data_IF_362014381569
#
_entry.id   IF_362014381569
#
_cell.length_a   1.000
_cell.length_b   1.000
_cell.length_c   1.000
_cell.angle_alpha   90.00
_cell.angle_beta   90.00
_cell.angle_gamma   90.00
#
_symmetry.space_group_name_H-M   'P 1'
#
loop_
_entity.id
_entity.type
_entity.pdbx_description
1 polymer ?
#
# COMPACT_ATOMS: atom_id res chain seq x y z
N UNK A 1 41.58 -30.01 -5.41
CA UNK A 1 40.81 -29.37 -6.55
C UNK A 1 39.25 -29.59 -5.56
N UNK A 2 39.14 -31.14 -5.17
CA UNK A 2 37.52 -31.76 -4.85
C UNK A 2 37.16 -31.11 -3.58
N UNK A 3 38.21 -30.51 -2.35
CA UNK A 3 38.04 -29.68 -1.52
C UNK A 3 37.55 -27.94 -1.19
N UNK A 4 38.01 -27.42 -2.42
CA UNK A 4 37.42 -26.32 -2.93
C UNK A 4 36.23 -26.31 -3.73
N UNK A 5 35.48 -27.41 -4.55
CA UNK A 5 34.67 -28.05 -5.21
C UNK A 5 33.48 -27.72 -4.40
N UNK A 6 33.30 -28.92 -2.68
CA UNK A 6 32.65 -29.11 -1.50
C UNK A 6 32.39 -27.99 -0.64
N UNK A 7 33.46 -27.03 -0.88
CA UNK A 7 33.44 -25.61 0.13
C UNK A 7 32.94 -24.94 -0.75
N UNK A 8 32.69 -24.32 -1.78
CA UNK A 8 32.28 -23.29 -2.38
C UNK A 8 30.55 -24.13 -3.20
N UNK A 9 30.32 -25.77 -3.28
CA UNK A 9 29.39 -25.74 -3.55
C UNK A 9 27.97 -25.73 -2.07
N UNK A 10 28.99 -26.08 -1.05
CA UNK A 10 28.52 -25.58 0.83
C UNK A 10 28.07 -24.05 0.58
N UNK A 11 29.00 -23.40 0.20
CA UNK A 11 28.49 -22.02 0.47
C UNK A 11 27.08 -21.51 -0.13
N UNK A 12 26.97 -22.27 -1.94
CA UNK A 12 26.15 -21.97 -2.46
C UNK A 12 24.77 -22.13 -1.59
N UNK A 13 24.75 -23.49 -1.48
CA UNK A 13 23.62 -23.97 -0.97
C UNK A 13 23.44 -23.38 0.58
N UNK A 14 24.57 -22.79 1.37
CA UNK A 14 23.61 -21.89 2.46
C UNK A 14 23.62 -20.83 2.24
N UNK A 15 23.78 -20.29 1.11
CA UNK A 15 23.01 -18.61 0.54
C UNK A 15 22.11 -19.28 0.58
N UNK A 16 21.44 -19.92 -0.83
CA UNK A 16 20.38 -20.06 -1.24
C UNK A 16 19.35 -20.63 0.28
N UNK A 17 20.03 -21.06 1.36
CA UNK A 17 19.04 -21.49 2.19
C UNK A 17 18.61 -19.81 2.77
N UNK A 18 19.95 -18.96 3.23
CA UNK A 18 19.82 -17.45 3.78
C UNK A 18 18.56 -16.90 2.88
N UNK A 19 18.48 -17.07 1.52
CA UNK A 19 17.73 -16.51 0.92
C UNK A 19 16.44 -16.96 0.95
N UNK A 20 16.14 -18.08 1.05
CA UNK A 20 14.42 -18.83 0.94
C UNK A 20 14.08 -18.29 2.34
N UNK A 21 14.89 -18.66 3.53
CA UNK A 21 14.71 -18.16 5.13
C UNK A 21 13.87 -16.80 4.40
N UNK A 22 15.12 -15.63 3.77
CA UNK A 22 14.80 -14.36 3.87
C UNK A 22 13.38 -14.26 3.44
N UNK A 23 13.05 -15.11 2.43
CA UNK A 23 11.63 -14.93 1.95
C UNK A 23 10.50 -14.96 2.42
N UNK A 24 10.79 -16.40 3.12
CA UNK A 24 9.94 -16.82 3.88
C UNK A 24 9.33 -16.17 5.18
N UNK A 25 10.18 -15.10 6.12
CA UNK A 25 10.20 -13.91 6.96
C UNK A 25 9.30 -13.14 6.24
N UNK A 26 9.31 -12.74 5.13
CA UNK A 26 9.06 -11.57 4.29
C UNK A 26 7.51 -11.87 4.46
N UNK A 27 7.25 -12.87 3.90
CA UNK A 27 5.90 -13.58 3.38
C UNK A 27 5.55 -13.46 4.95
N UNK A 28 5.71 -14.14 5.92
CA UNK A 28 5.30 -14.35 7.42
C UNK A 28 4.82 -12.58 7.72
N UNK A 29 5.79 -11.49 7.23
CA UNK A 29 5.27 -10.15 8.01
C UNK A 29 4.37 -9.77 6.68
N UNK A 30 4.88 -10.03 5.71
CA UNK A 30 3.09 -9.47 4.55
C UNK A 30 2.06 -10.01 5.07
N UNK A 31 1.62 -11.07 5.31
CA UNK A 31 0.85 -11.98 6.25
C UNK A 31 0.19 -10.93 7.04
N UNK A 32 0.97 -11.06 8.33
CA UNK A 32 1.02 -10.43 9.58
C UNK A 32 0.14 -9.00 9.13
N UNK A 33 0.95 -8.34 8.48
CA UNK A 33 0.51 -7.08 7.91
C UNK A 33 -1.01 -6.44 7.61
N UNK A 34 -1.62 -7.99 6.96
CA UNK A 34 -2.72 -7.76 6.42
C UNK A 34 -4.19 -7.89 7.39
N UNK A 35 -3.36 -8.63 8.59
CA UNK A 35 -4.53 -8.99 9.83
C UNK A 35 -4.17 -8.26 10.97
N UNK A 36 -3.49 -7.24 11.20
CA UNK A 36 -3.01 -6.37 12.29
C UNK A 36 -3.65 -5.15 12.22
N UNK A 37 -4.71 -4.59 12.53
CA UNK A 37 -5.49 -3.16 13.37
C UNK A 37 -5.16 -3.18 14.53
N UNK A 38 -3.94 -2.04 14.96
CA UNK A 38 -4.46 -1.86 16.13
C UNK A 38 -5.02 -0.61 16.81
N UNK A 39 -6.29 -0.21 16.35
CA UNK A 39 -7.23 0.77 16.84
C UNK A 39 -6.67 2.12 17.07
N UNK A 40 -5.18 2.28 16.46
CA UNK A 40 -4.89 3.65 16.77
C UNK A 40 -5.11 4.93 16.08
N UNK A 41 -5.41 5.93 16.64
CA UNK A 41 -5.69 7.29 16.03
C UNK A 41 -4.77 7.80 15.18
N UNK A 42 -4.83 8.11 14.10
CA UNK A 42 -4.15 9.04 13.24
C UNK A 42 -4.49 10.31 12.77
N UNK A 43 -3.51 10.97 12.10
CA UNK A 43 -3.54 12.07 11.59
C UNK A 43 -4.04 12.25 9.92
N UNK A 44 -4.55 10.92 9.33
CA UNK A 44 -4.98 10.98 8.04
C UNK A 44 -5.28 9.31 7.70
N UNK A 45 -6.48 8.91 7.05
CA UNK A 45 -6.46 7.95 6.29
C UNK A 45 -6.18 7.64 5.45
N UNK A 46 -4.94 6.79 4.83
CA UNK A 46 -4.39 7.38 3.17
C UNK A 46 -5.29 5.70 1.98
N UNK A 47 -5.84 6.08 1.43
CA UNK A 47 -6.55 4.51 0.84
C UNK A 47 -5.74 4.96 -0.44
N UNK A 48 -5.14 3.10 -0.87
CA UNK A 48 -4.64 3.24 -1.96
C UNK A 48 -5.55 2.99 -3.03
N UNK A 49 -5.75 3.57 -4.40
CA UNK A 49 -6.26 3.45 -5.61
C UNK A 49 -6.49 1.65 -6.08
N UNK A 50 -7.04 1.24 -6.72
CA UNK A 50 -7.22 0.37 -7.25
C UNK A 50 -7.66 0.13 -8.66
N UNK A 51 -9.07 0.39 -8.94
CA UNK A 51 -9.36 0.30 -10.17
C UNK A 51 -11.20 1.43 -10.28
N UNK A 52 -11.51 2.38 -11.01
CA UNK A 52 -13.00 2.76 -11.34
C UNK A 52 -13.14 2.48 -12.59
N UNK A 53 -14.45 2.48 -12.72
CA UNK A 53 -15.23 2.37 -14.20
C UNK A 53 -15.99 3.83 -14.48
N UNK A 54 -15.69 4.54 -15.21
CA UNK A 54 -16.07 5.60 -15.25
C UNK A 54 -16.56 6.63 -14.35
N UNK A 55 -15.63 7.09 -13.11
CA UNK A 55 -16.04 7.47 -12.04
C UNK A 55 -16.79 7.02 -11.05
N UNK A 56 -17.28 5.48 -11.13
CA UNK A 56 -17.88 4.65 -10.26
C UNK A 56 -16.22 3.48 -9.68
N UNK A 57 -16.07 3.62 -8.65
CA UNK A 57 -15.17 2.61 -7.79
C UNK A 57 -15.23 1.81 -8.33
N UNK A 58 -14.65 0.43 -8.79
CA UNK A 58 -14.74 -1.08 -8.93
C UNK A 58 -14.82 -1.88 -6.87
N UNK A 59 -15.38 -2.59 -7.28
CA UNK A 59 -15.87 -3.65 -5.50
C UNK A 59 -14.65 -3.37 -4.74
N UNK A 60 -13.37 -3.72 -5.30
CA UNK A 60 -12.61 -3.63 -5.10
C UNK A 60 -12.26 -2.45 -3.95
N UNK A 61 -11.78 -1.58 -5.10
CA UNK A 61 -11.85 0.71 -4.20
C UNK A 61 -13.19 0.62 -3.59
N UNK A 62 -14.37 0.41 -3.81
CA UNK A 62 -15.70 0.60 -2.77
C UNK A 62 -15.49 -0.54 -1.19
N UNK A 63 -14.97 -0.80 -1.64
CA UNK A 63 -14.23 -1.90 -0.14
C UNK A 63 -13.61 -1.23 0.91
N UNK A 64 -12.50 -0.89 -0.12
CA UNK A 64 -11.65 0.18 0.66
C UNK A 64 -12.09 1.78 1.09
N UNK A 65 -13.28 2.27 0.45
CA UNK A 65 -13.73 3.55 0.75
C UNK A 65 -14.37 3.22 1.61
N UNK A 66 -15.51 2.20 1.73
CA UNK A 66 -16.28 1.40 2.86
C UNK A 66 -15.48 1.35 4.27
N UNK A 67 -14.25 0.55 4.05
CA UNK A 67 -13.97 0.33 4.86
C UNK A 67 -12.50 1.85 5.85
N UNK A 68 -12.25 2.64 5.19
CA UNK A 68 -11.91 4.22 5.54
C UNK A 68 -13.42 5.01 6.02
N UNK A 69 -14.21 4.90 5.30
CA UNK A 69 -15.56 5.49 5.86
C UNK A 69 -15.91 5.21 7.18
N UNK A 70 -16.18 3.28 7.64
CA UNK A 70 -15.94 3.22 8.54
C UNK A 70 -15.19 3.85 9.86
N UNK A 71 -14.12 3.83 9.37
CA UNK A 71 -12.85 4.39 10.51
C UNK A 71 -13.08 5.56 10.51
N UNK A 72 -13.62 6.30 9.79
CA UNK A 72 -13.35 7.78 9.68
C UNK A 72 -14.68 8.04 10.79
N UNK A 73 -15.55 7.86 10.05
CA UNK A 73 -17.43 8.48 10.51
C UNK A 73 -17.39 7.32 12.20
N UNK A 74 -17.11 6.58 12.27
CA UNK A 74 -17.66 5.64 13.66
C UNK A 74 -16.64 5.30 14.33
N UNK A 75 -15.40 5.36 13.88
CA UNK A 75 -14.46 5.13 15.02
C UNK A 75 -13.40 6.66 15.51
N UNK A 76 -13.79 7.88 14.87
CA UNK A 76 -13.12 8.86 15.10
C UNK A 76 -11.52 8.69 14.53
N UNK A 77 -11.19 7.76 13.83
CA UNK A 77 -9.66 7.16 13.80
C UNK A 77 -8.89 8.46 13.70
N UNK A 78 -9.42 9.34 12.36
CA UNK A 78 -8.70 10.25 11.39
C UNK A 78 -9.38 11.47 11.72
N UNK A 79 -9.07 12.69 11.15
CA UNK A 79 -9.75 14.16 10.46
C UNK A 79 -9.82 13.98 9.44
N UNK A 80 -8.64 13.27 8.51
CA UNK A 80 -8.41 13.42 7.02
C UNK A 80 -8.78 11.80 6.84
N UNK A 81 -9.72 12.32 5.30
CA UNK A 81 -9.07 11.16 4.33
C UNK A 81 -8.02 11.91 3.15
N UNK A 82 -7.24 10.83 2.63
CA UNK A 82 -6.40 10.74 1.53
C UNK A 82 -6.42 9.90 0.79
N UNK A 83 -6.45 10.14 -0.52
CA UNK A 83 -7.00 9.26 -1.61
C UNK A 83 -6.42 9.19 -3.30
N UNK A 84 -6.10 8.02 -2.90
CA UNK A 84 -4.99 7.96 -4.47
C UNK A 84 -4.91 7.66 -5.76
N UNK A 85 -4.37 7.35 -6.68
CA UNK A 85 -4.82 6.35 -7.93
C UNK A 85 -5.18 8.04 -9.22
N UNK A 86 -3.74 7.82 -10.00
CA UNK A 86 -4.43 8.76 -11.16
C UNK A 86 -5.28 7.74 -12.41
N UNK A 87 -5.14 8.16 -13.63
CA UNK A 87 -5.92 7.92 -14.24
C UNK A 87 -5.23 6.78 -15.33
N UNK A 88 -5.98 5.81 -16.22
CA UNK A 88 -5.30 5.18 -17.25
C UNK A 88 -5.34 5.70 -18.79
N UNK A 89 -4.85 5.28 -19.99
CA UNK A 89 -4.76 5.94 -21.00
C UNK A 89 -6.13 5.57 -21.85
N UNK A 90 -7.04 6.73 -21.95
CA UNK A 90 -8.28 6.80 -22.53
C UNK A 90 -9.32 6.78 -20.92
N UNK A 91 -9.26 6.87 -20.18
CA UNK A 91 -10.04 7.17 -18.86
C UNK A 91 -10.72 8.71 -18.78
N UNK A 92 -12.03 8.67 -18.57
CA UNK A 92 -12.42 10.62 -18.28
C UNK A 92 -11.76 10.73 -16.64
N UNK A 93 -11.89 9.65 -15.33
CA UNK A 93 -11.48 10.15 -14.25
C UNK A 93 -10.54 9.42 -13.52
N UNK A 94 -9.87 9.69 -12.60
CA UNK A 94 -8.49 9.14 -11.76
C UNK A 94 -9.77 8.01 -10.81
N UNK A 95 -8.47 7.53 -10.49
CA UNK A 95 -9.38 6.51 -8.94
C UNK A 95 -9.53 7.45 -8.09
N UNK A 96 -8.95 8.29 -8.00
CA UNK A 96 -8.90 9.55 -6.90
C UNK A 96 -10.26 10.50 -6.53
N UNK A 97 -10.22 10.82 -8.13
CA UNK A 97 -11.69 11.66 -8.03
C UNK A 97 -12.78 10.72 -8.09
N UNK A 98 -12.86 9.45 -8.73
CA UNK A 98 -14.03 8.26 -8.06
C UNK A 98 -14.18 8.27 -7.14
N UNK A 99 -13.25 8.06 -6.24
CA UNK A 99 -12.99 7.84 -4.98
C UNK A 99 -13.71 8.63 -3.69
N UNK A 100 -13.18 10.11 -4.13
CA UNK A 100 -13.45 11.76 -3.62
C UNK A 100 -14.89 11.29 -3.58
N UNK A 101 -15.35 11.66 -4.84
CA UNK A 101 -16.78 11.67 -5.14
C UNK A 101 -17.84 10.40 -4.37
N UNK A 102 -17.36 9.41 -4.62
CA UNK A 102 -17.75 8.68 -3.69
C UNK A 102 -18.05 8.51 -2.36
N UNK A 103 -17.34 8.87 -1.70
CA UNK A 103 -17.08 9.65 -0.10
C UNK A 103 -18.33 10.99 -0.14
N UNK A 104 -17.59 12.21 -0.73
CA UNK A 104 -18.77 12.65 -0.99
C UNK A 104 -20.38 12.18 -0.73
N UNK A 105 -20.22 11.50 -1.85
CA UNK A 105 -21.56 11.21 -1.78
C UNK A 105 -22.40 9.98 -0.47
N UNK A 106 -21.43 9.39 -0.18
CA UNK A 106 -21.52 8.86 1.61
C UNK A 106 -21.33 10.00 2.45
N UNK A 107 -21.35 11.24 2.38
CA UNK A 107 -21.86 12.57 3.68
C UNK A 107 -19.97 12.57 4.42
N UNK A 108 -18.97 12.54 3.73
CA UNK A 108 -17.96 13.18 4.11
C UNK A 108 -17.80 14.49 3.22
N UNK A 109 -17.13 15.49 3.87
CA UNK A 109 -17.05 17.03 3.39
C UNK A 109 -15.95 16.94 2.57
N UNK A 110 -15.95 18.18 1.62
CA UNK A 110 -14.86 17.35 0.47
C UNK A 110 -13.87 18.57 1.04
N UNK A 111 -13.81 19.50 2.29
CA UNK A 111 -12.45 20.45 2.40
C UNK A 111 -11.76 19.21 3.46
N UNK A 112 -12.19 17.97 3.72
CA UNK A 112 -11.29 17.21 4.55
C UNK A 112 -10.90 15.87 3.93
N UNK A 113 -11.26 16.10 2.37
CA UNK A 113 -10.92 14.38 1.81
C UNK A 113 -9.37 15.59 0.82
N UNK A 114 -8.52 14.72 1.05
CA UNK A 114 -7.28 14.91 -0.08
C UNK A 114 -7.00 14.28 -0.61
N UNK A 115 -6.87 14.57 -2.39
CA UNK A 115 -6.94 14.00 -3.25
C UNK A 115 -5.00 13.88 -4.05
N UNK A 116 -4.81 12.54 -4.75
CA UNK A 116 -3.70 12.50 -4.94
C UNK A 116 -3.82 11.74 -6.52
N UNK A 117 -4.02 12.36 -7.73
CA UNK A 117 -4.63 11.68 -8.92
C UNK A 117 -3.88 11.42 -9.71
N UNK A 118 -2.06 11.97 -9.89
CA UNK A 118 -1.23 11.37 -10.96
C UNK A 118 -0.82 10.36 -10.85
N UNK A 119 -0.20 10.10 -9.84
CA UNK A 119 0.32 8.35 -9.46
C UNK A 119 -0.12 6.75 -10.27
N UNK A 120 0.38 6.14 -10.87
CA UNK A 120 0.38 4.58 -11.32
C UNK A 120 0.74 3.94 -10.70
N UNK A 121 1.52 4.13 -10.00
CA UNK A 121 2.06 3.16 -9.04
C UNK A 121 2.46 2.97 -7.72
N UNK A 122 2.34 2.04 -6.74
CA UNK A 122 2.41 2.52 -5.76
C UNK A 122 3.39 3.54 -4.94
N UNK A 123 4.83 3.53 -5.98
CA UNK A 123 5.70 4.41 -5.60
C UNK A 123 5.55 6.47 -5.78
N UNK A 124 5.05 6.44 -6.88
CA UNK A 124 4.68 7.38 -7.46
C UNK A 124 3.55 7.80 -6.90
N UNK A 125 2.14 7.08 -6.76
CA UNK A 125 0.84 7.72 -6.03
C UNK A 125 1.53 8.45 -4.19
N UNK A 126 2.23 7.65 -3.50
CA UNK A 126 2.42 7.42 -2.44
C UNK A 126 3.70 8.70 -2.58
N UNK A 127 4.60 9.33 -3.37
CA UNK A 127 5.38 10.41 -3.74
C UNK A 127 4.81 11.55 -3.42
N UNK A 128 3.92 11.19 -4.54
CA UNK A 128 3.01 12.52 -5.28
C UNK A 128 1.92 12.91 -3.50
N UNK A 129 1.50 12.02 -3.05
CA UNK A 129 1.05 12.29 -2.29
C UNK A 129 2.02 12.82 -0.55
N UNK A 130 2.88 12.37 -0.55
CA UNK A 130 3.93 13.40 0.64
C UNK A 130 3.36 14.87 0.59
N UNK A 131 3.70 15.24 -0.29
CA UNK A 131 3.86 17.29 -0.05
C UNK A 131 2.50 17.68 0.12
N UNK A 132 1.60 16.79 -0.29
CA UNK A 132 -0.37 17.06 0.15
C UNK A 132 -0.08 16.59 1.77
N UNK A 133 0.18 16.06 2.37
CA UNK A 133 0.09 15.19 3.75
C UNK A 133 1.28 16.40 4.45
N UNK A 134 2.67 17.20 4.08
CA UNK A 134 3.34 17.58 4.84
C UNK A 134 2.34 19.21 4.60
N UNK A 135 1.85 19.23 3.60
CA UNK A 135 1.51 20.64 4.08
C UNK A 135 -0.01 20.80 4.54
N UNK A 136 -0.91 19.72 5.30
CA UNK A 136 -1.64 19.16 6.05
C UNK A 136 -0.71 19.02 7.93
N UNK A 137 0.78 19.04 7.54
CA UNK A 137 1.08 18.52 8.81
C UNK A 137 0.55 17.26 9.65
N UNK A 138 0.32 16.33 8.49
CA UNK A 138 0.16 14.94 8.73
C UNK A 138 1.37 14.34 9.01
N UNK A 139 1.55 13.62 10.40
CA UNK A 139 2.66 12.48 10.61
C UNK A 139 2.21 10.66 10.62
N UNK A 140 1.26 11.05 11.35
CA UNK A 140 1.02 9.59 11.53
C UNK A 140 -0.57 9.52 10.56
N UNK A 141 -0.54 8.22 9.48
CA UNK A 141 -1.52 7.70 8.96
C UNK A 141 -2.06 5.97 8.89
N UNK A 142 -3.69 6.00 9.26
CA UNK A 142 -3.76 4.52 8.67
C UNK A 142 -3.62 4.42 7.17
N UNK A 143 -3.17 3.07 6.71
CA UNK A 143 -2.74 2.92 5.57
C UNK A 143 -4.31 1.74 5.26
N UNK A 144 -5.29 2.05 4.02
CA UNK A 144 -5.98 1.29 3.78
C UNK A 144 -5.95 1.12 2.53
N UNK A 145 -5.38 -0.34 2.19
CA UNK A 145 -5.87 -1.24 0.92
C UNK A 145 -6.22 -2.77 1.56
N UNK A 146 -5.74 -3.54 0.46
CA UNK A 146 -6.08 -5.10 0.31
C UNK A 146 -4.90 -5.50 1.45
N UNK A 147 -5.25 -6.57 2.24
CA UNK A 147 -4.02 -7.96 3.01
C UNK A 147 -2.69 -8.01 2.31
N UNK A 148 -3.05 -8.13 1.32
CA UNK A 148 -1.93 -8.67 0.35
C UNK A 148 -1.25 -7.53 0.34
N UNK A 149 -1.88 -5.96 0.33
CA UNK A 149 -0.76 -4.52 -0.72
C UNK A 149 -0.27 -3.97 0.45
N UNK A 150 -0.69 -4.22 1.46
CA UNK A 150 -0.97 -2.86 2.76
C UNK A 150 0.73 -3.22 2.82
N UNK A 151 1.18 -4.50 3.35
CA UNK A 151 2.40 -4.60 3.73
C UNK A 151 3.46 -2.94 2.68
N UNK A 152 3.24 -3.46 1.09
CA UNK A 152 4.07 -2.53 0.39
C UNK A 152 3.79 -0.97 0.52
N UNK A 153 2.36 -0.80 0.71
CA UNK A 153 2.23 0.90 0.99
C UNK A 153 2.65 1.11 1.73
N UNK A 154 2.72 0.38 2.96
CA UNK A 154 2.55 0.98 4.68
C UNK A 154 4.38 1.21 4.50
N UNK A 155 5.20 0.49 3.92
CA UNK A 155 6.92 0.69 4.13
C UNK A 155 7.23 1.55 2.97
N UNK A 156 6.35 1.60 1.97
CA UNK A 156 6.54 2.67 1.00
C UNK A 156 6.49 3.80 1.71
N UNK A 157 5.65 4.36 2.66
CA UNK A 157 4.94 5.54 2.87
C UNK A 157 5.75 5.60 4.00
N UNK A 158 6.77 4.86 5.36
CA UNK A 158 7.19 4.70 6.63
C UNK A 158 8.86 5.15 5.41
N UNK A 159 9.30 4.82 4.45
CA UNK A 159 10.67 5.07 3.60
C UNK A 159 10.43 6.72 3.56
N UNK A 160 9.17 7.22 3.17
CA UNK A 160 8.97 8.55 2.86
C UNK A 160 8.49 9.33 4.20
N UNK A 161 9.24 8.87 5.27
CA UNK A 161 8.67 9.14 6.63
C UNK A 161 7.88 9.89 7.54
N UNK A 162 6.72 8.88 7.12
CA UNK A 162 5.61 8.75 7.94
C UNK A 162 5.57 7.35 9.16
N UNK A 163 4.73 7.83 10.08
CA UNK A 163 4.46 6.59 10.78
C UNK A 163 3.07 5.87 10.69
N UNK A 164 3.23 4.74 9.98
CA UNK A 164 1.76 3.81 9.35
C UNK A 164 1.30 3.16 10.31
N UNK A 165 0.10 3.05 10.46
CA UNK A 165 -0.80 1.84 10.97
C UNK A 165 -1.02 1.34 9.90
N UNK A 166 -1.77 0.12 9.66
CA UNK A 166 -2.30 -0.82 8.60
C UNK A 166 -3.71 -1.13 8.91
N UNK A 167 -4.50 -1.23 8.25
CA UNK A 167 -6.33 -1.27 8.72
C UNK A 167 -6.63 -1.82 7.39
N UNK A 168 -6.20 -2.88 6.93
CA UNK A 168 -6.42 -3.93 5.72
C UNK A 168 -7.57 -4.51 5.50
N UNK A 169 -8.70 -4.50 4.47
CA UNK A 169 -9.37 -4.97 3.98
C UNK A 169 -9.16 -6.47 3.71
N UNK A 170 -9.94 -7.56 4.04
CA UNK A 170 -10.01 -8.97 3.46
C UNK A 170 -10.20 -8.80 1.94
N UNK A 171 -9.63 -9.15 0.81
CA UNK A 171 -9.62 -9.07 -0.21
C UNK A 171 -10.21 -10.32 -0.85
N UNK A 172 -10.96 -11.15 -0.09
CA UNK A 172 -11.35 -12.39 -0.68
C UNK A 172 -11.49 -12.97 -1.85
N UNK A 173 -9.98 -14.07 -1.82
CA UNK A 173 -9.63 -14.38 -3.18
C UNK A 173 -8.64 -13.97 -3.81
N UNK A 174 -7.42 -13.02 -3.23
CA UNK A 174 -6.66 -12.87 -3.70
C UNK A 174 -5.54 -13.91 -4.22
N UNK A 175 -5.03 -13.68 -5.43
CA UNK A 175 -4.55 -14.65 -6.09
C UNK A 175 -3.21 -15.18 -5.84
N UNK A 176 -2.35 -16.71 -5.41
CA UNK A 176 -1.17 -16.82 -5.30
C UNK A 176 -0.18 -16.06 -5.71
N UNK A 177 -0.55 -16.04 -7.29
CA UNK A 177 0.34 -15.02 -7.49
C UNK A 177 0.93 -12.89 -7.50
N UNK A 178 -1.00 -13.00 -6.91
CA UNK A 178 -0.58 -11.35 -6.29
C UNK A 178 0.04 -11.46 -4.79
N UNK A 179 0.19 -12.56 -3.67
CA UNK A 179 1.05 -12.91 -2.69
C UNK A 179 2.46 -12.50 -3.05
N UNK A 180 2.96 -13.80 -4.11
CA UNK A 180 3.85 -14.12 -4.29
C UNK A 180 4.52 -12.76 -5.17
N UNK A 181 3.96 -12.04 -5.72
CA UNK A 181 4.58 -10.54 -6.70
C UNK A 181 4.64 -9.69 -5.50
N UNK A 182 3.93 -9.13 -4.15
CA UNK A 182 4.20 -8.30 -3.37
C UNK A 182 5.03 -9.02 -2.34
N UNK A 183 5.30 -10.15 -1.75
CA UNK A 183 6.20 -10.93 -1.35
C UNK A 183 7.81 -10.44 -1.75
N UNK A 184 7.90 -10.95 -2.90
CA UNK A 184 9.26 -10.87 -3.88
C UNK A 184 9.51 -8.80 -3.76
N UNK A 185 8.04 -8.14 -4.03
CA UNK A 185 8.07 -6.17 -4.20
C UNK A 185 8.77 -5.96 -2.90
N UNK A 186 7.78 -6.44 -1.60
CA UNK A 186 8.70 -6.22 -0.48
C UNK A 186 9.85 -6.75 0.14
N UNK A 187 9.94 -7.96 -0.21
CA UNK A 187 11.48 -8.58 -0.15
C UNK A 187 12.91 -7.36 -0.61
N UNK A 188 12.54 -7.38 -2.02
CA UNK A 188 13.26 -6.38 -2.53
C UNK A 188 13.55 -4.75 -2.67
N UNK A 189 12.15 -4.30 -2.17
CA UNK A 189 12.36 -3.22 -1.26
C UNK A 189 12.80 -2.76 -0.03
N UNK A 190 12.37 -3.79 0.57
CA UNK A 190 13.70 -3.86 1.79
C UNK A 190 15.04 -3.33 2.05
N UNK A 191 15.82 -4.31 0.49
CA UNK A 191 16.83 -3.98 0.53
C UNK A 191 17.71 -3.16 -0.58
N UNK A 192 17.12 -2.85 -1.56
CA UNK A 192 17.43 -1.46 -2.13
C UNK A 192 16.67 0.00 -2.05
N UNK A 193 15.44 -0.75 -1.18
CA UNK A 193 14.94 0.95 -1.44
C UNK A 193 13.76 0.81 -2.28
N UNK A 194 12.04 1.10 -2.09
CA UNK A 194 11.19 1.12 -2.39
C UNK A 194 11.31 2.15 -3.88
N UNK A 195 11.84 3.42 -3.32
CA UNK A 195 12.21 4.42 -4.79
C UNK A 195 13.35 3.84 -5.73
N UNK A 196 14.30 2.52 -5.43
CA UNK A 196 14.86 1.62 -6.49
C UNK A 196 14.65 1.27 -7.29
N UNK A 197 13.28 0.07 -6.28
CA UNK A 197 12.36 -0.89 -6.73
C UNK A 197 11.55 -0.21 -7.98
N UNK A 198 10.99 0.71 -7.41
CA UNK A 198 10.22 1.55 -8.63
C UNK A 198 11.22 1.71 -9.92
N UNK A 199 12.00 2.38 -9.03
CA UNK A 199 13.14 3.19 -10.73
C UNK A 199 13.84 1.67 -11.70
N UNK A 200 13.90 0.65 -11.00
CA UNK A 200 13.79 -0.68 -12.38
C UNK A 200 12.94 -1.29 -12.68
N UNK A 201 11.83 -1.53 -12.12
CA UNK A 201 10.67 -2.16 -12.45
C UNK A 201 9.72 -0.87 -13.48
N UNK A 202 9.79 0.15 -13.46
CA UNK A 202 8.39 1.11 -13.55
C UNK A 202 7.28 0.69 -12.83
#
# INVERSE_FOLDING_TARGET
MRCVLSCTLRLVSAAAIAVVLYVCVVGVTVVGAGTMDNGREADAIVVMGAAQYDGRPSELLESRLSHALELFKNKNRAPLIAVTGGKQAGDRFTESEASAQWLIENGVDADVILQEDIGRSTWESLNELMPILNGKSVKNVIMVTSDWHVARSALTLEELGFSVSSSAIDSRGASVRRWLRETVGVATGRIIGFRNLFSITG
#
